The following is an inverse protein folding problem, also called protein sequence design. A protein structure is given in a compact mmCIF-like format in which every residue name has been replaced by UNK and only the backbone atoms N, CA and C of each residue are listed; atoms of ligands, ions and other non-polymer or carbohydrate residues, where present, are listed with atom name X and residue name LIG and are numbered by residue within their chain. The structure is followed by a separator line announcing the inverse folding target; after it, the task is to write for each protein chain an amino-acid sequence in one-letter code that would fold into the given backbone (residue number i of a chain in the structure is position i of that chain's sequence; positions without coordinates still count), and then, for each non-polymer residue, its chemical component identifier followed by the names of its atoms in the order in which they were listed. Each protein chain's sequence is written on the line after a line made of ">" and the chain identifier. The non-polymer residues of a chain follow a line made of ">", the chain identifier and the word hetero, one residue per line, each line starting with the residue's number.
data_IF_758504103833
#
_entry.id   IF_758504103833
#
_cell.length_a   1.000
_cell.length_b   1.000
_cell.length_c   1.000
_cell.angle_alpha   90.00
_cell.angle_beta   90.00
_cell.angle_gamma   90.00
#
_symmetry.space_group_name_H-M   'P 1'
#
loop_
_entity.id
_entity.type
_entity.pdbx_description
1 polymer ?
#
# COMPACT_ATOMS: atom_id res chain seq x y z
N UNK A 1 12.33 -77.66 -6.43
CA UNK A 1 12.21 -76.37 -7.40
C UNK A 1 11.61 -75.25 -7.22
N UNK A 2 12.89 -74.24 -6.98
CA UNK A 2 12.77 -72.60 -6.70
C UNK A 2 11.43 -72.21 -6.95
N UNK A 3 10.55 -70.96 -6.28
CA UNK A 3 10.93 -69.83 -7.13
C UNK A 3 9.93 -68.76 -5.83
N UNK A 4 10.91 -68.06 -5.44
CA UNK A 4 10.43 -66.87 -4.21
C UNK A 4 9.59 -65.55 -5.36
N UNK A 5 8.20 -65.27 -4.99
CA UNK A 5 8.28 -63.72 -5.12
C UNK A 5 7.38 -62.90 -3.93
N UNK A 6 7.38 -62.49 -3.44
CA UNK A 6 7.83 -61.38 -3.08
C UNK A 6 6.64 -60.27 -3.39
N UNK A 7 6.51 -59.72 -1.92
CA UNK A 7 5.73 -58.53 -1.60
C UNK A 7 5.03 -57.22 -2.73
N UNK A 8 4.03 -56.92 -2.75
CA UNK A 8 4.05 -55.24 -2.99
C UNK A 8 2.97 -54.67 -2.28
N UNK A 9 3.51 -53.69 -0.62
CA UNK A 9 2.06 -53.18 -0.11
C UNK A 9 1.84 -52.02 -0.85
N UNK A 10 0.71 -51.35 -0.77
CA UNK A 10 0.33 -50.38 -1.89
C UNK A 10 1.06 -48.92 -1.20
N UNK A 11 1.73 -48.50 -2.24
CA UNK A 11 2.75 -47.16 -2.11
C UNK A 11 0.98 -46.12 -1.64
N UNK A 12 1.46 -45.56 -0.50
CA UNK A 12 1.05 -44.45 0.00
C UNK A 12 1.85 -43.27 -0.55
N UNK A 13 1.21 -42.46 -1.46
CA UNK A 13 2.21 -40.84 -2.11
C UNK A 13 2.31 -40.21 -1.47
N UNK A 14 3.73 -39.68 -0.20
CA UNK A 14 3.81 -38.92 0.29
C UNK A 14 3.78 -37.64 -0.91
N UNK A 15 2.76 -37.10 -0.88
CA UNK A 15 2.78 -35.49 -0.94
C UNK A 15 3.60 -34.96 -0.30
N UNK A 16 4.65 -34.25 -1.63
CA UNK A 16 6.23 -33.88 -1.34
C UNK A 16 5.66 -32.27 -0.59
N UNK A 17 5.62 -32.10 0.23
CA UNK A 17 5.50 -30.55 0.11
C UNK A 17 6.64 -29.55 0.15
N UNK A 18 6.37 -29.24 -0.90
CA UNK A 18 7.58 -27.69 -1.32
C UNK A 18 8.02 -27.03 -0.42
N UNK A 19 8.97 -27.91 0.14
CA UNK A 19 9.67 -26.54 1.13
C UNK A 19 10.10 -25.46 0.09
N UNK A 20 9.71 -24.30 0.05
CA UNK A 20 9.26 -23.45 -0.03
C UNK A 20 10.97 -22.42 0.54
N UNK A 21 12.17 -22.25 0.07
CA UNK A 21 13.27 -21.86 0.86
C UNK A 21 12.91 -20.56 1.40
N UNK A 22 13.83 -20.29 2.41
CA UNK A 22 13.63 -19.19 3.00
C UNK A 22 13.51 -18.05 2.29
N UNK A 23 12.75 -17.34 1.90
CA UNK A 23 12.61 -15.85 1.19
C UNK A 23 13.23 -15.67 2.37
N UNK A 24 14.08 -14.76 1.89
CA UNK A 24 14.87 -13.11 2.10
C UNK A 24 13.85 -12.61 2.72
N UNK A 25 13.13 -12.33 3.71
CA UNK A 25 12.31 -11.33 3.94
C UNK A 25 12.77 -9.76 3.69
N UNK A 26 12.66 -9.59 2.58
CA UNK A 26 12.79 -7.89 2.13
C UNK A 26 12.07 -7.31 2.57
N UNK A 27 12.39 -6.50 3.90
CA UNK A 27 11.21 -5.45 4.56
C UNK A 27 11.47 -4.68 3.64
N UNK A 28 9.96 -4.08 3.29
CA UNK A 28 9.55 -2.98 2.62
C UNK A 28 9.04 -2.20 3.79
N UNK A 29 9.15 -0.78 3.78
CA UNK A 29 8.71 -0.37 4.74
C UNK A 29 7.65 1.02 3.52
N UNK A 30 6.62 1.39 4.12
CA UNK A 30 5.82 1.88 3.25
C UNK A 30 5.10 3.16 3.66
N UNK A 31 5.38 4.38 3.70
CA UNK A 31 5.13 5.53 4.55
C UNK A 31 3.68 5.71 3.96
N UNK A 32 2.84 5.82 4.70
CA UNK A 32 1.37 6.34 4.88
C UNK A 32 0.96 7.51 4.82
N UNK A 33 0.98 8.76 4.55
CA UNK A 33 0.70 9.97 4.80
C UNK A 33 -0.61 10.88 4.32
N UNK A 34 -1.20 11.77 4.47
CA UNK A 34 -2.32 12.81 3.70
C UNK A 34 -3.02 13.73 5.03
N UNK A 35 -3.84 14.31 4.34
CA UNK A 35 -4.54 15.88 4.84
C UNK A 35 -3.48 16.75 5.53
N UNK A 36 -2.73 17.31 4.99
CA UNK A 36 -1.18 18.34 5.33
C UNK A 36 -1.87 19.16 5.43
N UNK A 37 -2.76 19.68 4.34
CA UNK A 37 -3.69 21.25 4.22
C UNK A 37 -2.56 22.19 4.36
N UNK A 38 -1.02 21.81 4.12
CA UNK A 38 0.36 22.90 3.93
C UNK A 38 -0.49 23.87 2.48
N UNK A 39 -0.27 25.31 2.49
CA UNK A 39 -0.32 26.02 3.93
C UNK A 39 -1.12 26.50 4.51
N UNK A 40 -2.32 25.98 4.35
CA UNK A 40 -3.88 26.13 4.65
C UNK A 40 -4.24 26.13 6.35
N UNK A 41 -3.71 25.23 6.49
CA UNK A 41 -4.06 24.83 7.81
C UNK A 41 -2.75 25.10 8.51
N UNK A 42 -1.46 24.93 8.54
CA UNK A 42 -0.06 23.86 8.76
C UNK A 42 1.01 24.72 8.05
N UNK A 43 1.97 25.70 8.55
CA UNK A 43 2.88 26.20 7.63
C UNK A 43 4.08 24.90 7.13
N UNK A 44 4.09 23.69 7.99
CA UNK A 44 4.93 22.93 7.89
C UNK A 44 4.41 21.60 8.29
N UNK A 45 5.50 20.52 8.13
CA UNK A 45 5.27 19.41 8.91
C UNK A 45 6.22 19.59 10.07
N UNK A 46 5.88 18.72 11.07
CA UNK A 46 6.26 19.25 12.52
C UNK A 46 7.76 19.03 12.17
N UNK A 47 9.00 19.85 13.10
CA UNK A 47 10.55 19.15 12.54
C UNK A 47 10.77 17.92 13.14
N UNK A 48 9.90 17.23 14.52
CA UNK A 48 10.19 15.83 14.91
C UNK A 48 10.08 14.76 13.78
N UNK A 49 8.76 14.88 13.13
CA UNK A 49 8.88 14.33 11.96
C UNK A 49 9.63 14.51 10.72
N UNK A 50 10.11 15.55 10.34
CA UNK A 50 10.81 15.89 9.29
C UNK A 50 12.02 15.29 9.31
N UNK A 51 12.65 14.85 10.59
CA UNK A 51 14.04 14.62 11.40
C UNK A 51 14.18 12.87 10.89
N UNK A 52 12.49 12.32 10.85
CA UNK A 52 12.18 10.82 10.95
C UNK A 52 12.05 10.25 9.36
N UNK A 53 11.97 11.19 8.69
CA UNK A 53 11.55 11.15 6.98
C UNK A 53 12.78 11.55 6.40
N UNK A 54 13.77 10.48 6.50
CA UNK A 54 15.08 10.79 5.95
C UNK A 54 15.53 9.64 4.69
N UNK A 55 15.79 10.41 3.47
CA UNK A 55 15.84 9.60 2.44
C UNK A 55 16.82 8.05 2.56
N UNK A 56 16.33 7.00 1.42
CA UNK A 56 17.20 5.81 2.25
C UNK A 56 16.52 4.74 2.79
N UNK A 57 15.76 4.96 3.79
CA UNK A 57 14.53 4.59 4.91
C UNK A 57 13.32 4.02 3.85
N UNK A 58 12.44 4.60 3.24
CA UNK A 58 11.24 4.45 3.06
C UNK A 58 11.20 3.55 1.43
N UNK A 59 10.56 2.61 0.84
CA UNK A 59 10.23 2.41 -0.45
C UNK A 59 9.17 2.70 -1.04
N UNK A 60 8.11 2.98 -0.64
CA UNK A 60 7.02 3.64 -1.34
C UNK A 60 6.34 5.10 -0.64
N UNK A 61 5.56 5.42 -0.80
CA UNK A 61 5.14 6.66 -0.40
C UNK A 61 3.70 6.70 -0.74
N UNK A 62 2.65 6.43 0.15
CA UNK A 62 1.29 6.50 -0.26
C UNK A 62 0.58 7.95 0.47
N UNK A 63 0.32 8.59 -0.31
CA UNK A 63 -0.61 9.87 -0.10
C UNK A 63 -1.93 9.65 -0.41
N UNK A 64 -3.09 10.23 0.71
CA UNK A 64 -4.38 10.51 0.45
C UNK A 64 -4.94 11.61 0.01
N UNK A 65 -3.73 12.76 0.18
CA UNK A 65 -4.51 13.79 -0.71
C UNK A 65 -4.39 14.97 0.02
N UNK A 66 -4.92 16.06 -0.07
CA UNK A 66 -5.06 17.26 0.93
C UNK A 66 -3.38 17.50 1.05
N UNK A 67 -2.41 17.57 -0.20
CA UNK A 67 -1.03 18.30 0.16
C UNK A 67 -1.46 19.99 0.01
N UNK A 68 -2.19 20.52 -1.22
CA UNK A 68 -2.89 21.66 -1.32
C UNK A 68 -1.52 22.40 -2.01
N UNK A 69 -0.28 22.69 -2.27
CA UNK A 69 1.03 22.64 -2.55
C UNK A 69 1.73 21.62 -3.37
N UNK A 70 2.70 22.46 -4.33
CA UNK A 70 3.54 21.46 -4.95
C UNK A 70 4.88 21.19 -4.48
N UNK A 71 5.24 22.06 -3.24
CA UNK A 71 6.34 22.21 -2.61
C UNK A 71 6.44 20.92 -1.73
N UNK A 72 5.65 20.42 -0.81
CA UNK A 72 5.03 18.74 -0.15
C UNK A 72 5.06 18.06 -1.22
N UNK A 73 4.67 18.21 -2.28
CA UNK A 73 4.69 16.98 -2.96
C UNK A 73 5.96 16.55 -3.52
N UNK A 74 6.88 17.78 -3.85
CA UNK A 74 7.95 17.80 -3.93
C UNK A 74 9.31 17.32 -2.90
N UNK A 75 8.82 17.43 -1.60
CA UNK A 75 9.24 16.76 -0.77
C UNK A 75 9.09 15.59 -0.32
N UNK A 76 8.37 14.95 -0.49
CA UNK A 76 7.63 13.73 -0.59
C UNK A 76 8.43 12.84 -1.70
N UNK A 77 8.94 13.40 -2.82
CA UNK A 77 9.41 12.94 -3.84
C UNK A 77 10.95 12.99 -3.65
N UNK A 78 11.22 13.45 -2.57
CA UNK A 78 12.87 13.81 -2.86
C UNK A 78 12.93 13.08 -1.33
N UNK A 79 11.95 12.38 -0.60
CA UNK A 79 12.25 11.42 0.52
C UNK A 79 12.25 10.17 -0.49
N UNK A 80 11.75 9.43 -1.46
CA UNK A 80 11.01 8.31 -2.53
C UNK A 80 10.90 8.36 -3.42
N UNK A 81 11.50 7.74 -4.33
CA UNK A 81 11.30 7.76 -5.87
C UNK A 81 9.70 7.30 -6.04
N UNK A 82 9.22 6.29 -5.61
CA UNK A 82 7.97 5.71 -5.44
C UNK A 82 6.96 6.19 -4.78
N UNK A 83 6.20 7.17 -4.98
CA UNK A 83 5.02 8.01 -4.93
C UNK A 83 4.23 8.15 -5.21
N UNK A 84 3.11 7.70 -4.75
CA UNK A 84 1.63 7.53 -4.94
C UNK A 84 0.63 8.66 -4.21
N UNK A 85 -0.29 9.11 -5.20
CA UNK A 85 -0.73 10.29 -4.40
C UNK A 85 -2.14 10.12 -5.36
N UNK A 86 -3.40 10.34 -4.26
CA UNK A 86 -5.15 10.48 -4.93
C UNK A 86 -5.18 12.00 -4.34
N UNK A 87 -5.94 12.55 -4.94
CA UNK A 87 -7.06 13.79 -5.26
C UNK A 87 -7.63 14.09 -3.78
N UNK A 88 -7.06 15.05 -3.11
CA UNK A 88 -7.86 15.31 -1.75
C UNK A 88 -9.31 16.31 -2.59
N UNK A 89 -9.96 16.38 -1.35
CA UNK A 89 -11.37 17.28 -1.51
C UNK A 89 -10.93 18.70 -1.30
N UNK A 90 -9.66 19.15 -0.52
CA UNK A 90 -9.34 20.34 -0.64
C UNK A 90 -7.95 20.97 -2.07
N UNK A 91 -7.25 19.58 -2.59
CA UNK A 91 -6.07 20.04 -3.38
C UNK A 91 -7.10 20.72 -4.25
N UNK A 92 -5.81 21.89 -5.30
CA UNK A 92 -6.49 22.80 -6.11
C UNK A 92 -6.69 22.21 -7.70
N UNK A 93 -6.93 22.76 -8.61
CA UNK A 93 -7.14 22.54 -10.40
C UNK A 93 -5.66 22.17 -10.53
N UNK A 94 -4.65 22.52 -10.22
CA UNK A 94 -3.18 21.95 -10.05
C UNK A 94 -2.99 20.42 -9.96
N UNK A 95 -3.63 19.84 -9.05
CA UNK A 95 -4.00 18.57 -8.80
C UNK A 95 -4.83 17.73 -9.41
N UNK A 96 -5.76 18.38 -10.08
CA UNK A 96 -6.85 17.70 -11.41
C UNK A 96 -6.39 16.33 -11.97
N UNK A 97 -4.94 16.18 -12.15
CA UNK A 97 -4.43 15.26 -12.97
C UNK A 97 -4.25 13.89 -12.18
N UNK A 98 -4.22 14.49 -10.89
CA UNK A 98 -4.35 13.38 -10.08
C UNK A 98 -5.67 12.64 -9.83
N UNK A 99 -5.83 10.93 -9.40
CA UNK A 99 -6.96 10.09 -10.07
C UNK A 99 -7.31 9.86 -8.76
N UNK A 100 -8.87 9.98 -8.52
CA UNK A 100 -9.31 9.72 -7.35
C UNK A 100 -8.85 7.92 -6.46
N UNK A 101 -9.29 7.66 -7.04
CA UNK A 101 -8.66 6.10 -6.50
C UNK A 101 -7.40 5.39 -7.89
N UNK A 102 -6.32 4.44 -6.85
CA UNK A 102 -5.63 4.21 -7.46
C UNK A 102 -5.46 2.92 -6.60
N UNK A 103 -4.74 1.61 -7.53
CA UNK A 103 -4.37 0.57 -6.77
C UNK A 103 -2.96 0.16 -6.70
N UNK A 104 -2.52 0.11 -6.42
CA UNK A 104 -0.89 -0.06 -6.16
C UNK A 104 -0.42 -1.32 -5.25
N UNK A 105 0.70 -1.97 -5.84
CA UNK A 105 1.18 -3.27 -5.40
C UNK A 105 2.07 -3.20 -4.51
N UNK A 106 2.45 -3.83 -3.70
CA UNK A 106 3.93 -3.94 -2.74
C UNK A 106 4.31 -5.28 -2.37
N UNK A 107 5.00 -6.09 -2.66
CA UNK A 107 5.11 -7.05 -2.04
C UNK A 107 4.07 -8.14 -3.07
N UNK A 108 3.73 -9.26 -2.11
CA UNK A 108 1.83 -9.64 -2.27
C UNK A 108 0.85 -9.05 -2.17
N UNK A 109 0.76 -7.69 -1.30
CA UNK A 109 -0.57 -6.87 -1.11
C UNK A 109 -0.61 -5.58 -2.45
N UNK A 110 -2.38 -6.15 -2.35
CA UNK A 110 -2.53 -4.94 -3.73
C UNK A 110 -3.04 -3.73 -2.86
N UNK A 111 -2.70 -2.50 -2.64
CA UNK A 111 -3.10 -2.11 -1.85
C UNK A 111 -4.04 -0.79 -2.76
N UNK A 112 -5.17 -0.83 -1.87
CA UNK A 112 -6.24 0.73 -2.92
C UNK A 112 -5.95 1.71 -1.68
N UNK A 113 -5.81 2.62 -2.61
CA UNK A 113 -5.73 4.33 -2.03
C UNK A 113 -6.70 5.10 -2.45
N UNK A 114 -7.22 6.01 -1.76
CA UNK A 114 -8.19 7.20 -1.84
C UNK A 114 -8.34 7.92 -0.66
N UNK A 115 -9.02 9.14 -0.85
CA UNK A 115 -9.01 10.05 0.44
C UNK A 115 -10.28 9.74 1.44
N UNK A 116 -11.11 9.51 1.08
CA UNK A 116 -12.18 8.81 1.54
C UNK A 116 -13.58 9.89 1.94
N UNK A 117 -13.28 11.09 1.00
CA UNK A 117 -14.59 12.11 1.20
C UNK A 117 -15.91 11.63 0.20
N UNK A 118 -15.38 10.59 -0.83
CA UNK A 118 -16.10 10.14 -2.07
C UNK A 118 -17.14 8.92 -0.68
N UNK A 119 -16.52 8.37 0.21
CA UNK A 119 -17.03 7.07 0.96
C UNK A 119 -18.22 7.63 1.69
N UNK A 120 -19.68 7.91 1.42
CA UNK A 120 -20.63 7.87 2.51
C UNK A 120 -21.39 6.45 2.76
N UNK A 121 -21.50 6.54 4.24
CA UNK A 121 -21.68 7.54 5.38
C UNK A 121 -19.88 7.72 5.56
N UNK A 122 -19.02 8.94 6.21
CA UNK A 122 -17.62 9.11 6.24
C UNK A 122 -17.62 7.84 7.48
N UNK A 123 -16.19 7.30 7.42
CA UNK A 123 -15.88 5.86 8.45
C UNK A 123 -16.65 4.85 8.38
N UNK A 124 -17.85 5.22 7.75
CA UNK A 124 -18.51 3.60 7.84
C UNK A 124 -18.13 2.44 7.10
N UNK A 125 -17.98 1.11 8.06
CA UNK A 125 -17.19 -0.10 7.81
C UNK A 125 -17.97 -0.58 6.74
N UNK A 126 -19.15 -1.23 6.40
CA UNK A 126 -19.81 -1.10 4.87
C UNK A 126 -19.33 -0.64 3.85
N UNK A 127 -19.16 0.82 3.79
CA UNK A 127 -18.96 1.59 3.00
C UNK A 127 -17.23 1.46 2.69
N UNK A 128 -16.25 1.31 3.37
CA UNK A 128 -15.64 1.06 3.34
C UNK A 128 -14.74 -0.24 2.55
N UNK A 129 -15.79 -0.93 3.10
CA UNK A 129 -15.88 -3.07 2.77
C UNK A 129 -15.94 -2.81 1.26
N UNK A 130 -17.29 -2.25 1.20
CA UNK A 130 -17.60 -2.64 -0.44
C UNK A 130 -16.66 -1.49 -1.13
N UNK A 131 -16.16 -0.97 -0.89
CA UNK A 131 -15.04 -0.04 -2.02
C UNK A 131 -13.88 -1.11 -2.03
N UNK A 132 -13.27 -1.52 -0.54
CA UNK A 132 -12.42 -2.27 -0.54
C UNK A 132 -12.29 -3.77 -2.12
N UNK A 133 -14.00 -4.09 -1.48
CA UNK A 133 -14.26 -5.05 -2.83
C UNK A 133 -14.27 -4.95 -4.24
N UNK A 134 -14.88 -3.24 -4.36
CA UNK A 134 -15.17 -2.44 -5.78
C UNK A 134 -13.76 -2.87 -6.27
N UNK A 135 -12.48 -1.92 -5.35
CA UNK A 135 -11.14 -2.14 -6.32
C UNK A 135 -10.48 -3.68 -6.24
N UNK A 136 -10.72 -4.38 -5.58
CA UNK A 136 -10.24 -5.82 -5.09
C UNK A 136 -9.03 -5.92 -4.84
N UNK A 137 -8.98 -4.57 -3.46
CA UNK A 137 -7.72 -4.89 -2.61
C UNK A 137 -7.75 -5.30 -1.52
N UNK A 138 -6.33 -6.03 -1.04
CA UNK A 138 -6.24 -6.54 0.25
C UNK A 138 -5.92 -5.72 1.39
N UNK A 139 -5.62 -4.72 1.19
CA UNK A 139 -5.81 -3.29 1.86
C UNK A 139 -6.09 -1.77 1.19
N UNK A 140 -7.20 -1.33 1.95
CA UNK A 140 -7.29 0.15 1.66
C UNK A 140 -6.97 0.93 2.35
N UNK A 141 -6.35 1.90 1.68
CA UNK A 141 -5.84 2.96 2.90
C UNK A 141 -6.43 4.68 2.19
N UNK A 142 -7.52 5.02 3.10
CA UNK A 142 -8.37 6.17 2.96
C UNK A 142 -8.04 7.38 4.03
#
# INVERSE_FOLDING_TARGET
>A
GSFRFARNPKKRSEAKRSRRAPSFIVMVLVLCIGDLHVPSRVASLPAKFRSLLVPGKIQHVLCTGDLCDRETYDYLRAICHDVVVVKGARDDESAASRPERIVTVVGDFKIGLTHGHQLIPWGDVDALAHCAREMCVDILVT
#
